data_IF_643378947443
#
_entry.id   IF_643378947443
#
_cell.length_a   1.000
_cell.length_b   1.000
_cell.length_c   1.000
_cell.angle_alpha   90.00
_cell.angle_beta   90.00
_cell.angle_gamma   90.00
#
_symmetry.space_group_name_H-M   'P 1'
#
loop_
_entity.id
_entity.type
_entity.pdbx_description
1 polymer ?
#
# COMPACT_ATOMS: atom_id res chain seq x y z
N UNK A 1 -16.06 7.83 -3.33
CA UNK A 1 -15.39 6.03 -2.84
C UNK A 1 -14.08 5.94 -2.85
N UNK A 2 -13.24 5.76 -1.75
CA UNK A 2 -11.83 5.20 -1.87
C UNK A 2 -11.43 3.73 -2.01
N UNK A 3 -12.49 3.53 -2.40
CA UNK A 3 -12.60 2.09 -3.04
C UNK A 3 -11.10 1.50 -3.84
N UNK A 4 -10.26 0.82 -4.00
CA UNK A 4 -9.44 0.43 -4.49
C UNK A 4 -9.43 -0.84 -5.04
N UNK A 5 -9.75 -1.52 -6.19
CA UNK A 5 -9.70 -2.77 -6.70
C UNK A 5 -8.56 -2.99 -7.51
N UNK A 6 -7.71 -1.97 -7.66
CA UNK A 6 -6.92 -1.70 -8.77
C UNK A 6 -7.07 -2.11 -10.35
N UNK A 7 -8.82 -2.57 -10.65
CA UNK A 7 -9.09 -3.03 -12.08
C UNK A 7 -8.83 -1.92 -12.52
N UNK A 8 -8.95 -1.09 -12.79
CA UNK A 8 -8.54 0.19 -14.16
C UNK A 8 -7.41 1.37 -12.93
N UNK A 9 -6.00 0.99 -14.20
CA UNK A 9 -5.09 2.32 -13.54
C UNK A 9 -5.53 3.62 -14.00
N UNK A 10 -5.08 4.69 -13.27
CA UNK A 10 -5.25 5.70 -13.15
C UNK A 10 -6.86 6.56 -13.27
N UNK A 11 -7.74 5.57 -13.22
CA UNK A 11 -9.59 5.93 -13.45
C UNK A 11 -10.47 5.57 -12.33
N UNK A 12 -9.59 4.72 -11.42
CA UNK A 12 -10.62 4.43 -10.09
C UNK A 12 -9.88 4.58 -8.99
N UNK A 13 -9.10 4.46 -8.77
CA UNK A 13 -8.00 5.36 -7.94
C UNK A 13 -5.92 5.26 -7.68
N UNK A 14 -5.91 6.98 -7.60
CA UNK A 14 -5.12 7.57 -7.90
C UNK A 14 -3.46 6.80 -6.80
N UNK A 15 -3.80 5.92 -6.80
CA UNK A 15 -2.47 5.07 -5.88
C UNK A 15 -1.64 5.10 -6.24
N UNK A 16 -0.61 6.28 -6.25
CA UNK A 16 0.95 6.18 -6.75
C UNK A 16 2.16 5.73 -6.05
N UNK A 17 3.14 5.13 -6.63
CA UNK A 17 4.09 4.74 -5.63
C UNK A 17 5.01 5.81 -5.79
N UNK A 18 5.58 6.41 -4.77
CA UNK A 18 6.48 7.39 -4.56
C UNK A 18 7.65 6.64 -4.85
N UNK A 19 8.67 7.23 -5.61
CA UNK A 19 10.14 6.88 -5.93
C UNK A 19 10.71 7.30 -4.41
N UNK A 20 11.62 6.44 -4.16
CA UNK A 20 12.06 6.29 -3.01
C UNK A 20 14.02 7.01 -3.52
N UNK A 21 13.80 8.50 -2.69
CA UNK A 21 14.50 9.40 -3.07
C UNK A 21 15.80 9.40 -2.11
N UNK A 22 16.64 8.09 -2.14
CA UNK A 22 17.58 7.36 -1.74
C UNK A 22 18.83 6.56 -2.13
N UNK A 23 18.88 6.94 -3.60
CA UNK A 23 19.69 6.39 -4.29
C UNK A 23 20.63 7.35 -4.99
N UNK A 24 22.32 7.39 -4.64
CA UNK A 24 23.33 8.14 -5.58
C UNK A 24 23.22 7.21 -7.07
N UNK A 25 22.96 8.41 -7.67
CA UNK A 25 22.68 7.65 -9.53
C UNK A 25 23.83 6.64 -9.97
N UNK A 26 24.46 5.87 -9.52
CA UNK A 26 25.08 5.34 -9.64
C UNK A 26 25.22 3.26 -9.64
N UNK A 27 24.56 3.17 -8.84
CA UNK A 27 24.17 1.61 -8.51
C UNK A 27 22.87 1.08 -8.97
N UNK A 28 22.65 0.17 -10.12
CA UNK A 28 21.56 -0.99 -10.81
C UNK A 28 21.16 -1.75 -9.63
N UNK A 29 20.86 -0.84 -8.57
CA UNK A 29 19.86 -1.41 -7.31
C UNK A 29 18.32 -1.47 -8.07
N UNK A 30 18.28 -2.88 -8.15
CA UNK A 30 16.59 -2.78 -8.59
C UNK A 30 15.76 -1.84 -7.39
N UNK A 31 14.86 -1.11 -8.18
CA UNK A 31 14.01 -0.44 -7.78
C UNK A 31 12.75 -0.79 -6.81
N UNK A 32 12.87 0.02 -5.26
CA UNK A 32 11.84 -1.04 -4.76
C UNK A 32 10.80 -0.50 -5.18
N UNK A 33 9.73 -0.90 -5.98
CA UNK A 33 8.69 -0.12 -6.54
C UNK A 33 7.32 -1.01 -6.39
N UNK A 34 6.11 -0.37 -6.49
CA UNK A 34 4.78 -0.92 -6.24
C UNK A 34 4.64 -1.14 -7.75
N UNK A 35 3.93 -2.47 -7.77
CA UNK A 35 3.51 -2.60 -9.12
C UNK A 35 1.88 -3.02 -9.31
N UNK A 36 1.10 -3.50 -10.16
CA UNK A 36 -0.33 -4.10 -10.47
C UNK A 36 0.46 -5.61 -11.12
N UNK A 37 0.04 -6.63 -9.72
CA UNK A 37 0.09 -8.10 -10.21
C UNK A 37 -1.74 -8.31 -10.76
N UNK A 38 -1.41 -9.25 -11.55
CA UNK A 38 -2.91 -9.93 -12.11
C UNK A 38 -2.88 -11.32 -11.93
N UNK A 39 -4.60 -11.83 -11.94
CA UNK A 39 -4.24 -12.99 -11.15
C UNK A 39 -5.23 -13.52 -12.72
N UNK A 40 -4.68 -15.12 -12.97
CA UNK A 40 -5.32 -15.72 -11.37
C UNK A 40 -3.87 -16.69 -11.21
N UNK A 41 -3.26 -16.51 -10.00
CA UNK A 41 -2.14 -17.18 -9.37
C UNK A 41 -2.10 -18.41 -8.84
N UNK A 42 -1.06 -18.89 -9.07
CA UNK A 42 -1.08 -20.37 -8.55
C UNK A 42 -1.00 -20.62 -7.41
N UNK A 43 -2.08 -21.28 -6.45
CA UNK A 43 -2.31 -21.52 -5.33
C UNK A 43 -1.47 -22.24 -4.50
N UNK A 44 -0.42 -23.51 -5.03
CA UNK A 44 0.03 -24.02 -4.54
C UNK A 44 1.43 -22.91 -4.19
N UNK A 45 1.72 -22.00 -4.78
CA UNK A 45 2.77 -21.51 -4.97
C UNK A 45 2.70 -20.45 -4.29
N UNK A 46 1.56 -19.58 -4.14
CA UNK A 46 0.52 -19.22 -3.90
C UNK A 46 0.70 -19.35 -1.78
N UNK A 47 0.38 -20.28 -1.40
CA UNK A 47 0.18 -20.88 -0.20
C UNK A 47 2.21 -21.26 0.30
N UNK A 48 2.83 -21.93 -0.26
CA UNK A 48 4.02 -22.14 0.13
C UNK A 48 4.78 -20.56 0.30
N UNK A 49 4.50 -19.76 -0.61
CA UNK A 49 5.37 -18.01 -0.27
C UNK A 49 4.47 -17.64 1.07
N UNK A 50 3.07 -17.45 1.01
CA UNK A 50 2.42 -16.47 2.19
C UNK A 50 2.07 -17.60 3.40
N UNK A 51 1.29 -18.43 3.20
CA UNK A 51 1.03 -19.63 4.26
C UNK A 51 -0.57 -19.49 4.03
N UNK A 52 -0.97 -18.69 3.02
CA UNK A 52 -2.43 -17.94 2.78
C UNK A 52 -3.06 -18.94 1.91
N UNK A 53 -4.34 -19.06 1.91
CA UNK A 53 -5.29 -19.83 0.43
C UNK A 53 -6.25 -19.05 0.16
N UNK A 54 -6.37 -17.64 0.91
CA UNK A 54 -7.49 -16.75 0.35
C UNK A 54 -6.70 -16.15 -0.67
N UNK A 55 -6.38 -16.39 -2.06
CA UNK A 55 -6.01 -15.55 -2.86
C UNK A 55 -6.60 -14.12 -3.23
N UNK A 56 -5.82 -13.58 -3.76
CA UNK A 56 -6.44 -11.91 -4.35
C UNK A 56 -7.31 -12.48 -5.69
N UNK A 57 -8.24 -11.98 -5.34
CA UNK A 57 -9.23 -12.26 -6.76
C UNK A 57 -8.92 -10.58 -7.60
N UNK A 58 -8.84 -11.00 -8.83
CA UNK A 58 -8.08 -9.82 -9.83
C UNK A 58 -7.32 -9.21 -10.08
N UNK A 59 -6.98 -7.73 -10.20
CA UNK A 59 -5.75 -6.87 -10.21
C UNK A 59 -5.52 -6.72 -8.54
N UNK A 60 -3.75 -6.48 -8.31
CA UNK A 60 -3.98 -6.73 -6.71
C UNK A 60 -2.51 -5.67 -6.91
N UNK A 61 -1.97 -4.57 -6.13
CA UNK A 61 -1.16 -4.00 -5.87
C UNK A 61 0.20 -5.13 -5.34
N UNK A 62 1.49 -4.87 -6.06
CA UNK A 62 2.47 -6.35 -5.52
C UNK A 62 4.02 -4.80 -4.80
N UNK A 63 4.50 -5.30 -4.21
CA UNK A 63 5.80 -4.53 -3.70
C UNK A 63 6.41 -5.43 -3.68
N UNK A 64 7.59 -5.00 -4.73
CA UNK A 64 9.09 -6.30 -4.57
C UNK A 64 10.22 -5.91 -4.02
N UNK A 65 10.32 -5.92 -3.31
CA UNK A 65 11.59 -5.85 -2.70
C UNK A 65 12.76 -6.67 -2.50
N UNK A 66 13.87 -6.68 -3.43
CA UNK A 66 15.12 -7.51 -3.46
C UNK A 66 15.83 -7.42 -2.99
N UNK A 67 16.71 -6.38 -2.39
CA UNK A 67 17.89 -5.48 -1.82
C UNK A 67 17.77 -5.01 -0.68
N UNK A 68 16.64 -4.97 -0.12
CA UNK A 68 15.89 -4.17 1.31
C UNK A 68 15.57 -3.04 1.48
N UNK A 69 15.25 -2.38 1.94
CA UNK A 69 14.90 -0.70 1.62
C UNK A 69 13.16 -0.78 2.07
N UNK A 70 12.64 0.59 1.62
CA UNK A 70 11.46 0.66 1.88
C UNK A 70 10.95 1.14 0.38
N UNK A 71 9.44 0.96 0.29
CA UNK A 71 8.71 1.52 -0.69
C UNK A 71 7.56 2.42 -0.51
N UNK A 72 6.58 3.32 -0.97
CA UNK A 72 5.54 3.64 -0.78
C UNK A 72 4.50 4.15 -1.75
N UNK A 73 3.17 3.54 -1.05
CA UNK A 73 2.08 3.58 -1.93
C UNK A 73 1.35 4.80 -1.15
N UNK A 74 0.87 5.91 -1.88
CA UNK A 74 0.56 7.01 -1.16
C UNK A 74 -0.91 6.88 -1.86
N UNK A 75 -2.28 6.72 -1.03
CA UNK A 75 -3.41 6.79 -1.63
C UNK A 75 -4.10 8.40 -1.73
N UNK A 76 -4.86 8.80 -2.56
CA UNK A 76 -5.52 10.27 -2.93
C UNK A 76 -5.74 10.69 -1.28
N UNK A 77 -6.03 12.15 -1.41
CA UNK A 77 -6.68 12.43 -0.05
C UNK A 77 -7.48 12.29 0.22
N UNK A 78 -7.91 11.87 1.74
CA UNK A 78 -9.05 11.45 2.13
C UNK A 78 -9.67 12.63 3.11
N UNK A 79 -10.68 13.08 2.85
CA UNK A 79 -11.67 14.36 3.04
C UNK A 79 -11.92 13.81 4.46
N UNK A 80 -11.44 14.61 5.37
CA UNK A 80 -12.34 14.61 7.03
C UNK A 80 -14.09 14.38 6.94
N UNK A 81 -14.28 13.49 7.79
CA UNK A 81 -15.59 12.70 7.89
C UNK A 81 -16.13 13.42 8.73
N UNK A 82 -17.60 13.76 9.43
CA UNK A 82 -18.02 13.95 11.12
C UNK A 82 -17.95 12.75 10.82
N UNK A 83 -18.23 11.27 10.89
CA UNK A 83 -18.64 10.07 11.78
C UNK A 83 -17.40 9.27 11.22
N UNK A 84 -16.93 8.35 12.01
CA UNK A 84 -16.22 7.12 12.67
C UNK A 84 -15.67 6.84 10.56
N UNK A 85 -15.03 6.69 10.12
CA UNK A 85 -14.71 6.08 8.98
C UNK A 85 -13.31 4.49 9.07
N UNK A 86 -13.53 3.50 8.45
CA UNK A 86 -12.41 2.55 8.58
C UNK A 86 -11.80 2.16 7.27
N UNK A 87 -10.79 2.43 7.50
CA UNK A 87 -9.63 1.38 6.06
C UNK A 87 -9.48 0.19 6.23
N UNK A 88 -9.71 -0.38 5.51
CA UNK A 88 -9.54 -1.78 5.30
C UNK A 88 -9.06 -2.45 4.17
N UNK A 89 -8.00 -3.38 4.50
CA UNK A 89 -6.97 -4.07 3.28
C UNK A 89 -6.61 -5.68 3.46
N UNK A 90 -6.75 -6.11 2.40
CA UNK A 90 -6.02 -7.26 2.90
C UNK A 90 -4.70 -7.67 2.45
N UNK A 91 -3.47 -8.30 2.75
CA UNK A 91 -2.60 -7.98 3.14
C UNK A 91 -2.02 -9.67 3.28
N UNK A 92 -1.08 -9.73 2.68
CA UNK A 92 -0.32 -11.09 2.29
C UNK A 92 1.29 -10.16 1.78
N UNK A 93 1.82 -11.33 2.56
CA UNK A 93 3.15 -11.07 2.90
C UNK A 93 3.74 -12.42 2.71
N UNK A 94 5.43 -12.10 2.00
CA UNK A 94 6.55 -13.14 1.82
C UNK A 94 7.82 -12.83 2.74
N UNK A 95 8.21 -13.67 2.90
CA UNK A 95 9.65 -13.76 4.17
C UNK A 95 9.67 -12.52 4.89
N UNK A 96 10.43 -11.52 5.38
CA UNK A 96 10.35 -10.89 6.71
C UNK A 96 10.18 -9.04 6.29
N UNK A 97 9.26 -9.15 4.98
CA UNK A 97 8.82 -7.93 5.20
C UNK A 97 7.83 -7.37 6.24
N UNK A 98 7.71 -5.85 6.09
CA UNK A 98 6.58 -5.08 7.27
C UNK A 98 6.26 -4.32 6.35
N UNK A 99 4.82 -4.47 6.76
CA UNK A 99 3.83 -3.07 6.40
C UNK A 99 3.96 -1.64 7.26
N UNK A 100 4.22 -0.97 7.31
CA UNK A 100 3.59 0.56 8.09
C UNK A 100 2.70 1.52 6.93
N UNK A 101 1.74 1.41 8.06
CA UNK A 101 0.88 2.90 7.41
C UNK A 101 1.16 4.03 8.21
N UNK A 102 0.89 4.94 7.39
CA UNK A 102 1.33 6.47 7.66
C UNK A 102 0.05 7.62 7.30
N UNK A 103 0.01 8.45 7.90
CA UNK A 103 -1.44 9.49 7.93
C UNK A 103 0.08 10.72 7.62
N UNK A 104 -0.37 10.82 6.18
CA UNK A 104 -0.06 12.27 5.87
C UNK A 104 -0.77 13.39 5.65
N UNK A 105 -0.14 14.68 6.51
CA UNK A 105 -1.45 15.69 6.77
C UNK A 105 -0.73 17.15 5.14
N UNK A 106 -1.75 17.55 4.57
CA UNK A 106 -1.34 18.60 3.97
C UNK A 106 -1.50 20.18 4.49
N UNK A 107 -1.61 20.10 5.84
CA UNK A 107 -1.20 21.52 6.45
C UNK A 107 0.30 22.00 6.70
N UNK A 108 0.51 22.56 5.91
CA UNK A 108 1.49 23.37 6.35
C UNK A 108 0.39 24.60 6.82
N UNK A 109 0.81 24.76 8.11
CA UNK A 109 0.21 26.15 9.07
C UNK A 109 -1.17 25.92 10.17
N UNK A 110 -0.25 26.61 11.43
CA UNK A 110 -1.28 26.27 12.71
C UNK A 110 -2.43 26.65 12.49
N UNK A 111 -3.47 25.72 13.06
CA UNK A 111 -4.58 25.67 13.59
C UNK A 111 -4.98 24.39 14.56
N UNK A 112 -5.02 25.20 15.55
CA UNK A 112 -5.64 24.93 17.45
C UNK A 112 -6.82 23.71 17.19
N UNK A 113 -6.32 22.28 17.40
CA UNK A 113 -7.54 21.49 17.35
C UNK A 113 -8.60 21.22 16.27
N UNK A 114 -7.95 20.11 15.60
CA UNK A 114 -8.45 19.65 14.97
C UNK A 114 -8.27 17.57 15.31
N UNK A 115 -9.78 16.65 15.14
CA UNK A 115 -9.42 15.38 15.46
C UNK A 115 -8.56 14.82 14.98
N UNK A 116 -7.77 14.40 15.73
CA UNK A 116 -6.63 13.42 15.29
C UNK A 116 -7.30 12.15 14.81
N UNK A 117 -7.10 11.44 13.64
CA UNK A 117 -7.72 10.02 12.98
C UNK A 117 -6.81 9.26 13.86
N UNK A 118 -7.54 8.17 14.72
CA UNK A 118 -6.52 6.62 14.91
C UNK A 118 -6.84 5.72 14.23
N UNK A 119 -5.63 4.79 13.96
CA UNK A 119 -5.91 4.04 12.96
C UNK A 119 -5.45 2.76 13.96
N UNK A 120 -6.28 1.87 13.88
CA UNK A 120 -6.60 0.59 14.64
C UNK A 120 -6.09 -0.48 13.62
N UNK A 121 -4.73 -0.69 13.10
CA UNK A 121 -4.85 -1.43 12.33
C UNK A 121 -4.67 -2.96 13.22
N UNK A 122 -5.66 -3.91 12.98
CA UNK A 122 -6.52 -4.97 12.93
C UNK A 122 -5.84 -5.93 12.07
N UNK A 123 -4.77 -7.21 12.67
CA UNK A 123 -4.42 -8.22 11.98
C UNK A 123 -5.54 -9.03 12.19
N UNK A 124 -6.08 -9.85 10.66
CA UNK A 124 -6.75 -11.23 11.04
C UNK A 124 -6.01 -12.20 11.23
#
# INVERSE_FOLDING_TARGET
>A
ELTCDFSRRAANCVWGSTESTTGNEDTEIAENQWMVGHGPLNQEKFYSLTGHNDLPDGEFAVARMETGGSTMLLSEVIRCVVNEVSIQFNLWLTGTAKLQVCLVDEFNTVSSGLPTGHIRSSRR
#
